data_IF_183536322066
#
_entry.id   IF_183536322066
#
_cell.length_a   1.000
_cell.length_b   1.000
_cell.length_c   1.000
_cell.angle_alpha   90.00
_cell.angle_beta   90.00
_cell.angle_gamma   90.00
#
_symmetry.space_group_name_H-M   'P 1'
#
loop_
_entity.id
_entity.type
_entity.pdbx_description
1 polymer ?
#
# COMPACT_ATOMS: atom_id res chain seq x y z
N UNK A 1 -3.54 29.40 8.97
CA UNK A 1 -3.74 27.83 9.12
C UNK A 1 -2.59 27.05 9.48
N UNK A 2 -2.52 26.21 10.63
CA UNK A 2 -1.69 25.60 11.17
C UNK A 2 -1.32 24.44 9.82
N UNK A 3 0.09 24.62 9.88
CA UNK A 3 0.63 23.81 9.08
C UNK A 3 0.66 22.20 9.63
N UNK A 4 0.50 21.17 8.87
CA UNK A 4 0.07 20.12 9.55
C UNK A 4 1.36 19.71 9.52
N UNK A 5 1.54 18.95 10.68
CA UNK A 5 2.66 18.29 11.32
C UNK A 5 3.44 17.55 10.10
N UNK A 6 5.20 17.50 9.80
CA UNK A 6 5.49 16.85 9.02
C UNK A 6 5.24 15.15 9.56
N UNK A 7 5.15 14.31 8.71
CA UNK A 7 4.94 12.72 8.80
C UNK A 7 6.18 11.97 9.72
N UNK A 8 5.85 11.08 10.51
CA UNK A 8 7.70 10.55 11.20
C UNK A 8 8.35 10.24 10.21
N UNK A 9 9.32 10.39 10.83
CA UNK A 9 10.56 9.98 9.54
C UNK A 9 10.39 8.23 9.94
N UNK A 10 10.37 8.03 8.70
CA UNK A 10 10.41 6.29 8.32
C UNK A 10 11.40 5.55 7.26
N UNK A 11 12.17 4.74 7.33
CA UNK A 11 12.92 4.18 6.40
C UNK A 11 12.29 2.37 5.92
N UNK A 12 12.52 1.88 4.62
CA UNK A 12 11.96 0.95 4.30
C UNK A 12 13.47 0.49 3.85
N UNK A 13 12.88 -0.91 4.91
CA UNK A 13 13.80 -2.00 4.87
C UNK A 13 13.55 -3.05 3.82
N UNK A 14 14.13 -3.67 3.30
CA UNK A 14 14.30 -5.06 2.17
C UNK A 14 14.71 -6.22 2.90
N UNK A 15 14.13 -7.41 2.57
CA UNK A 15 14.46 -8.74 3.72
C UNK A 15 13.76 -9.68 2.32
N UNK A 16 14.70 -10.94 1.77
CA UNK A 16 14.58 -11.98 1.22
C UNK A 16 13.13 -12.28 2.00
N UNK A 17 12.36 -13.16 1.07
CA UNK A 17 11.31 -13.88 1.33
C UNK A 17 11.15 -15.76 0.96
N UNK A 18 10.70 -16.39 1.48
CA UNK A 18 10.19 -17.48 1.13
C UNK A 18 9.46 -18.52 1.90
N UNK A 19 8.48 -19.14 1.10
CA UNK A 19 7.55 -19.90 1.52
C UNK A 19 8.01 -21.54 1.64
N UNK A 20 8.06 -22.32 2.73
CA UNK A 20 7.96 -23.07 2.63
C UNK A 20 7.67 -24.20 3.55
N UNK A 21 6.73 -24.86 2.99
CA UNK A 21 5.81 -25.43 3.61
C UNK A 21 4.63 -25.18 4.30
N UNK A 22 4.11 -24.15 3.38
CA UNK A 22 2.99 -22.87 3.71
C UNK A 22 3.29 -22.27 4.59
N UNK A 23 4.86 -22.13 5.59
CA UNK A 23 4.91 -21.06 6.27
C UNK A 23 6.62 -20.02 5.44
N UNK A 24 5.92 -18.61 6.07
CA UNK A 24 6.74 -17.96 5.43
C UNK A 24 7.66 -17.34 6.08
N UNK A 25 9.08 -17.19 5.59
CA UNK A 25 10.29 -17.46 5.96
C UNK A 25 10.93 -16.07 5.59
N UNK A 26 11.18 -15.29 6.64
CA UNK A 26 11.73 -13.95 6.35
C UNK A 26 13.41 -13.76 6.78
N UNK A 27 14.14 -13.73 5.55
CA UNK A 27 15.80 -12.78 6.45
C UNK A 27 16.04 -11.90 7.15
N UNK A 28 17.28 -11.04 7.27
CA UNK A 28 17.65 -10.31 7.90
C UNK A 28 17.44 -8.57 6.95
N UNK A 29 16.43 -7.98 7.42
CA UNK A 29 15.82 -6.73 6.97
C UNK A 29 17.06 -6.04 6.77
N UNK A 30 17.51 -5.07 5.77
CA UNK A 30 18.72 -4.26 5.00
C UNK A 30 17.85 -3.08 5.01
N UNK A 31 18.18 -1.73 5.71
CA UNK A 31 17.76 -0.58 5.47
C UNK A 31 18.33 -0.23 4.18
N UNK A 32 17.27 0.47 3.11
CA UNK A 32 17.55 0.49 1.63
C UNK A 32 16.92 2.23 1.24
N UNK A 33 17.12 2.80 2.45
CA UNK A 33 16.62 4.26 2.56
C UNK A 33 17.81 5.28 3.00
N UNK A 34 17.62 4.49 4.48
CA UNK A 34 19.07 4.70 5.54
C UNK A 34 19.51 6.35 5.36
N UNK A 35 18.36 7.38 5.71
CA UNK A 35 18.31 8.90 5.68
C UNK A 35 17.58 9.61 6.45
N UNK A 36 17.67 10.73 6.75
CA UNK A 36 16.72 11.66 7.61
C UNK A 36 15.51 11.88 6.45
N UNK A 37 14.47 11.64 6.92
CA UNK A 37 13.05 11.84 6.97
C UNK A 37 12.13 10.71 6.87
N UNK A 38 10.86 11.15 5.67
CA UNK A 38 9.78 10.32 5.67
C UNK A 38 10.35 9.58 4.21
N UNK A 39 10.59 8.16 4.14
CA UNK A 39 10.28 7.17 2.82
C UNK A 39 9.24 6.30 3.17
N UNK A 40 8.51 5.95 2.68
CA UNK A 40 7.33 5.12 3.06
C UNK A 40 6.23 4.64 1.42
N UNK A 41 5.29 4.05 1.51
CA UNK A 41 4.60 3.31 0.69
C UNK A 41 5.10 2.33 -0.37
N UNK A 42 5.42 1.62 -0.47
CA UNK A 42 6.86 0.82 -0.92
C UNK A 42 5.75 0.53 -2.10
N UNK A 43 5.65 0.22 -2.93
CA UNK A 43 5.10 -1.10 -4.06
C UNK A 43 5.61 -1.50 -4.96
N UNK A 44 6.33 -2.97 -5.36
CA UNK A 44 7.14 -3.65 -6.28
C UNK A 44 6.38 -3.20 -7.72
N UNK A 45 7.22 -3.04 -8.98
CA UNK A 45 6.70 -3.50 -9.82
C UNK A 45 6.92 -4.42 -10.72
N UNK A 46 6.16 -4.98 -11.73
CA UNK A 46 5.17 -6.11 -12.01
C UNK A 46 6.67 -7.06 -12.42
N UNK A 47 7.54 -6.54 -13.01
CA UNK A 47 8.67 -7.27 -12.83
C UNK A 47 9.72 -7.87 -11.64
N UNK A 48 9.24 -7.05 -10.65
CA UNK A 48 9.76 -7.32 -9.39
C UNK A 48 11.27 -6.71 -8.86
N UNK A 49 11.74 -5.90 -10.50
CA UNK A 49 13.23 -5.46 -10.42
C UNK A 49 13.51 -4.11 -10.07
N UNK A 50 12.51 -3.63 -9.03
CA UNK A 50 12.19 -2.33 -8.55
C UNK A 50 10.99 -2.01 -7.63
N UNK A 51 10.99 -1.44 -6.97
CA UNK A 51 9.80 -0.62 -5.83
C UNK A 51 9.93 0.87 -6.17
N UNK A 52 8.53 1.28 -6.52
CA UNK A 52 8.07 2.45 -6.15
C UNK A 52 7.92 3.30 -4.42
N UNK A 53 7.94 4.12 -4.16
CA UNK A 53 7.66 4.60 -3.32
C UNK A 53 7.82 6.18 -3.12
N UNK A 54 7.05 6.17 -2.11
CA UNK A 54 6.64 8.15 -1.48
C UNK A 54 7.99 8.52 -0.82
N UNK A 55 8.63 9.50 -0.31
CA UNK A 55 9.67 10.31 -0.05
C UNK A 55 9.67 11.73 0.19
N UNK A 56 9.78 12.22 0.76
CA UNK A 56 9.98 13.49 1.49
C UNK A 56 11.36 13.93 2.10
N UNK A 57 11.79 14.79 1.16
CA UNK A 57 13.41 15.30 1.47
C UNK A 57 13.31 16.98 2.19
N UNK A 58 14.57 17.34 1.79
CA UNK A 58 15.26 18.75 2.54
C UNK A 58 13.83 19.97 1.66
N UNK A 59 13.39 19.43 0.76
CA UNK A 59 11.83 20.21 0.00
C UNK A 59 10.74 20.56 0.66
N UNK A 60 10.80 19.31 1.53
CA UNK A 60 9.40 19.01 2.71
C UNK A 60 8.67 18.24 1.58
N UNK A 61 8.55 18.67 0.32
CA UNK A 61 7.75 17.84 -0.38
C UNK A 61 7.65 16.33 -0.77
N UNK A 62 6.49 15.77 -0.65
CA UNK A 62 6.27 14.33 -1.06
C UNK A 62 6.30 13.89 -2.42
N UNK A 63 7.30 13.33 -3.27
CA UNK A 63 7.29 12.59 -4.26
C UNK A 63 7.57 11.12 -4.65
N UNK A 64 7.30 10.81 -5.86
CA UNK A 64 7.77 9.50 -6.59
C UNK A 64 8.95 9.35 -6.33
N UNK A 65 9.76 8.24 -5.50
CA UNK A 65 10.70 7.66 -6.33
C UNK A 65 10.85 6.34 -6.60
N UNK A 66 11.68 5.85 -7.50
CA UNK A 66 12.06 4.18 -7.55
C UNK A 66 13.24 4.06 -7.45
N UNK A 67 12.99 2.77 -6.24
CA UNK A 67 14.61 2.04 -5.94
C UNK A 67 14.21 0.81 -7.09
N UNK A 68 15.71 1.16 -7.34
CA UNK A 68 16.59 -0.45 -8.20
C UNK A 68 17.02 -1.26 -7.49
N UNK A 69 16.57 -2.51 -7.35
CA UNK A 69 17.33 -4.19 -6.46
C UNK A 69 18.72 -4.28 -6.94
N UNK A 70 18.83 -4.21 -8.07
CA UNK A 70 20.00 -4.73 -8.79
C UNK A 70 21.16 -3.56 -8.51
N UNK A 71 20.74 -2.19 -8.65
CA UNK A 71 21.26 -0.80 -8.21
C UNK A 71 22.03 -0.64 -7.11
N UNK A 72 21.15 -0.85 -6.31
CA UNK A 72 20.60 -0.37 -4.92
C UNK A 72 20.56 1.24 -5.04
N UNK A 73 20.18 1.65 -6.26
CA UNK A 73 20.04 3.27 -6.46
C UNK A 73 18.70 3.68 -6.23
N UNK A 74 18.40 4.56 -5.87
CA UNK A 74 17.08 5.77 -6.10
C UNK A 74 17.11 6.99 -7.06
N UNK A 75 15.70 7.05 -7.79
CA UNK A 75 15.93 7.90 -8.44
C UNK A 75 14.66 8.23 -8.34
N UNK A 76 14.50 10.01 -8.20
CA UNK A 76 13.35 11.04 -8.21
C UNK A 76 12.77 10.57 -9.38
N UNK A 77 11.17 10.56 -9.12
CA UNK A 77 10.22 10.46 -11.00
C UNK A 77 10.01 11.26 -10.89
N UNK A 78 8.83 12.19 -9.69
CA UNK A 78 8.64 13.15 -10.05
C UNK A 78 8.95 14.53 -8.87
N UNK A 79 8.82 15.65 -9.92
CA UNK A 79 9.62 16.87 -9.53
C UNK A 79 8.10 17.53 -9.42
N UNK A 80 7.45 18.39 -9.29
CA UNK A 80 5.95 18.65 -9.66
C UNK A 80 6.05 20.08 -8.24
N UNK A 81 5.45 20.64 -8.61
CA UNK A 81 4.97 21.56 -7.24
C UNK A 81 3.65 20.51 -5.80
N UNK A 82 3.70 19.91 -6.53
CA UNK A 82 2.49 19.20 -5.39
C UNK A 82 2.99 18.23 -4.56
N UNK A 83 2.76 17.62 -3.96
CA UNK A 83 2.78 16.47 -3.22
C UNK A 83 2.24 14.92 -3.81
N UNK A 84 2.90 14.03 -4.29
CA UNK A 84 2.69 12.53 -4.95
C UNK A 84 2.79 11.69 -3.44
N UNK A 85 1.72 10.28 -3.38
CA UNK A 85 1.79 9.45 -2.26
C UNK A 85 1.10 8.51 -2.57
N UNK A 86 1.55 7.39 -2.37
CA UNK A 86 1.03 5.58 -2.70
C UNK A 86 0.93 5.37 -4.12
N UNK A 87 2.52 5.13 -4.60
CA UNK A 87 2.48 5.23 -6.21
C UNK A 87 2.28 3.60 -6.07
N UNK A 88 1.21 3.37 -7.38
CA UNK A 88 1.21 2.21 -7.43
C UNK A 88 1.09 1.73 -9.18
N UNK A 89 1.80 0.66 -9.78
CA UNK A 89 2.15 0.33 -11.33
C UNK A 89 0.08 0.16 -11.96
N UNK A 90 0.10 0.92 -13.12
CA UNK A 90 -1.44 0.84 -13.73
C UNK A 90 -1.25 -0.75 -14.02
N UNK A 91 -2.31 -0.90 -14.45
CA UNK A 91 -2.93 -2.83 -14.69
C UNK A 91 -2.58 -2.98 -16.52
N UNK A 92 -2.48 -1.33 -17.41
CA UNK A 92 -2.05 -1.88 -18.57
C UNK A 92 -0.55 -1.65 -18.95
N UNK A 93 0.35 -1.62 -17.72
CA UNK A 93 1.63 -1.73 -17.50
C UNK A 93 2.53 -0.27 -18.29
N UNK A 94 1.41 1.10 -18.65
CA UNK A 94 1.64 2.30 -19.18
C UNK A 94 2.92 3.04 -18.00
N UNK A 95 2.66 2.51 -17.14
CA UNK A 95 3.41 3.94 -15.68
C UNK A 95 2.54 3.40 -14.41
N UNK A 96 2.41 4.48 -13.75
CA UNK A 96 1.68 4.24 -12.28
C UNK A 96 1.05 5.44 -11.75
N UNK A 97 -0.02 5.10 -10.94
CA UNK A 97 -0.91 6.17 -10.22
C UNK A 97 -0.48 6.35 -9.22
N UNK A 98 -0.52 7.60 -8.77
CA UNK A 98 -0.18 8.17 -7.00
C UNK A 98 -1.46 9.23 -6.51
N UNK A 99 -1.56 9.48 -5.55
CA UNK A 99 -2.45 10.83 -4.99
C UNK A 99 -1.67 11.78 -5.03
N UNK A 100 -2.43 12.50 -5.87
CA UNK A 100 -1.87 14.02 -5.54
C UNK A 100 -2.51 15.12 -4.24
N UNK A 101 -1.58 15.86 -4.24
CA UNK A 101 -2.05 16.93 -3.14
C UNK A 101 -2.42 18.10 -4.45
N UNK A 102 -3.40 18.68 -4.86
CA UNK A 102 -2.89 19.31 -5.69
C UNK A 102 -2.72 20.63 -5.06
N UNK A 103 -2.35 22.11 -5.53
CA UNK A 103 -2.48 23.14 -4.91
C UNK A 103 -3.16 24.01 -3.98
N UNK A 104 -4.59 23.46 -4.46
CA UNK A 104 -6.14 24.02 -3.91
C UNK A 104 -6.14 22.76 -2.54
N UNK A 105 -4.64 21.95 -2.32
CA UNK A 105 -5.61 21.01 -1.20
C UNK A 105 -6.18 19.81 -1.69
N UNK A 106 -6.61 19.88 -2.75
CA UNK A 106 -7.28 18.53 -3.79
C UNK A 106 -6.73 17.51 -3.50
N UNK A 107 -7.35 16.14 -2.88
CA UNK A 107 -6.80 15.30 -3.21
C UNK A 107 -6.99 14.07 -3.84
N UNK A 108 -6.61 13.69 -5.70
CA UNK A 108 -7.36 12.86 -6.15
C UNK A 108 -5.99 12.20 -7.10
N UNK A 109 -6.55 10.92 -7.93
CA UNK A 109 -5.72 10.50 -8.52
C UNK A 109 -5.21 10.71 -9.92
N UNK A 110 -4.27 10.41 -9.65
CA UNK A 110 -3.23 10.88 -10.94
C UNK A 110 -2.55 9.55 -11.66
N UNK A 111 -2.11 10.01 -13.21
CA UNK A 111 -1.01 8.31 -13.18
C UNK A 111 -0.61 9.33 -13.98
N UNK A 112 1.07 8.63 -14.28
CA UNK A 112 2.05 9.15 -14.86
C UNK A 112 2.51 8.06 -15.13
N UNK A 113 3.41 8.24 -16.57
CA UNK A 113 4.65 7.17 -17.68
C UNK A 113 5.32 7.03 -16.27
N UNK A 114 6.20 5.75 -16.66
CA UNK A 114 7.64 5.28 -15.99
C UNK A 114 8.47 6.27 -15.43
N UNK A 115 8.79 7.38 -16.45
CA UNK A 115 10.06 7.96 -15.77
C UNK A 115 8.82 9.72 -15.18
N UNK A 116 7.95 9.45 -15.00
CA UNK A 116 6.80 10.39 -14.04
C UNK A 116 6.18 11.49 -14.68
N UNK A 117 6.56 11.13 -16.04
CA UNK A 117 5.94 12.80 -17.02
C UNK A 117 4.67 12.33 -17.58
N UNK A 118 4.10 13.09 -18.56
CA UNK A 118 2.63 13.19 -18.93
C UNK A 118 1.53 13.11 -17.74
N UNK A 119 1.79 13.53 -16.53
CA UNK A 119 0.71 13.33 -15.52
C UNK A 119 -0.75 13.56 -16.14
N UNK A 120 -1.98 12.66 -15.59
CA UNK A 120 -3.14 12.73 -16.46
C UNK A 120 -4.00 12.50 -15.09
N UNK A 121 -5.30 12.93 -15.13
CA UNK A 121 -6.13 13.05 -13.67
C UNK A 121 -6.59 11.48 -14.58
N UNK A 122 -6.83 11.04 -13.29
CA UNK A 122 -7.55 9.28 -13.23
C UNK A 122 -8.98 9.33 -13.27
N UNK A 123 -9.60 10.18 -11.93
CA UNK A 123 -10.67 10.36 -11.50
C UNK A 123 -10.93 11.85 -11.42
N UNK A 124 -11.98 12.47 -11.97
CA UNK A 124 -12.25 14.12 -11.60
C UNK A 124 -13.14 13.90 -10.09
N UNK A 125 -14.04 12.97 -10.62
CA UNK A 125 -15.36 13.51 -9.59
C UNK A 125 -15.48 12.94 -7.85
N UNK A 126 -14.15 11.88 -7.87
CA UNK A 126 -14.33 11.65 -6.42
C UNK A 126 -13.01 11.92 -5.68
N UNK A 127 -13.25 12.73 -4.57
CA UNK A 127 -12.30 13.47 -3.97
C UNK A 127 -12.56 13.50 -2.37
N UNK A 128 -11.63 13.59 -1.41
CA UNK A 128 -10.42 13.65 -0.97
C UNK A 128 -10.52 12.20 -1.14
N UNK A 129 -8.96 11.80 -2.35
CA UNK A 129 -8.64 10.50 -2.28
C UNK A 129 -7.40 10.31 -1.35
N UNK A 130 -7.51 9.22 -0.53
CA UNK A 130 -6.51 8.76 0.19
C UNK A 130 -5.55 7.78 -0.10
N UNK A 131 -5.96 6.84 -0.27
CA UNK A 131 -5.32 5.28 -1.20
C UNK A 131 -6.59 4.64 -2.12
N UNK A 132 -5.88 3.85 -2.86
CA UNK A 132 -6.13 3.13 -3.94
C UNK A 132 -5.64 1.57 -4.29
N UNK A 133 -6.34 0.82 -4.83
CA UNK A 133 -6.27 -0.44 -5.52
C UNK A 133 -6.66 -0.81 -6.42
N UNK A 134 -5.85 -1.02 -7.56
CA UNK A 134 -6.40 -1.76 -8.69
C UNK A 134 -6.92 -2.90 -8.65
N UNK A 135 -8.07 -3.13 -8.69
CA UNK A 135 -8.51 -4.47 -8.86
C UNK A 135 -8.55 -5.34 -10.28
N UNK A 136 -8.67 -4.68 -11.47
CA UNK A 136 -8.35 -4.92 -12.54
C UNK A 136 -7.94 -4.07 -13.41
N UNK A 137 -8.33 -3.99 -14.82
CA UNK A 137 -7.84 -3.03 -15.65
C UNK A 137 -8.74 -1.02 -15.73
N UNK A 138 -9.97 -1.59 -15.25
CA UNK A 138 -10.60 -0.92 -15.17
C UNK A 138 -11.32 -0.18 -14.03
N UNK A 139 -11.46 -1.89 -13.20
CA UNK A 139 -11.65 -1.35 -11.63
C UNK A 139 -11.15 -0.80 -10.33
N UNK A 140 -11.37 0.66 -9.70
CA UNK A 140 -10.65 0.90 -8.58
C UNK A 140 -11.09 0.80 -7.33
N UNK A 141 -10.55 0.54 -6.57
CA UNK A 141 -11.50 0.57 -4.97
C UNK A 141 -10.26 1.75 -4.53
N UNK A 142 -11.22 2.57 -4.07
CA UNK A 142 -10.34 4.15 -3.09
C UNK A 142 -10.84 4.06 -1.53
N UNK A 143 -10.11 4.46 -1.05
CA UNK A 143 -10.14 4.83 0.47
C UNK A 143 -10.11 6.64 0.11
N UNK A 144 -11.80 7.32 0.26
CA UNK A 144 -12.02 8.34 0.11
C UNK A 144 -11.87 8.90 1.46
N UNK A 145 -11.68 9.99 1.67
CA UNK A 145 -11.36 10.60 3.46
C UNK A 145 -12.89 11.11 3.89
N UNK A 146 -12.80 11.31 4.98
CA UNK A 146 -14.19 11.41 5.46
C UNK A 146 -14.15 11.21 6.71
N UNK A 147 -15.42 11.57 7.27
CA UNK A 147 -15.55 10.82 9.03
C UNK A 147 -16.96 10.38 8.92
N UNK A 148 -17.13 9.29 8.94
CA UNK A 148 -15.92 8.50 8.86
C UNK A 148 -15.39 8.24 7.09
N UNK A 149 -14.29 7.81 6.74
CA UNK A 149 -13.23 7.04 5.53
C UNK A 149 -15.02 6.51 4.63
N UNK A 150 -14.44 6.25 3.71
CA UNK A 150 -15.59 5.63 3.25
C UNK A 150 -14.55 4.34 1.71
N UNK A 151 -14.92 3.70 1.71
CA UNK A 151 -14.40 2.46 0.73
C UNK A 151 -15.73 2.87 -0.63
N UNK A 152 -15.13 3.01 -1.93
CA UNK A 152 -15.45 3.30 -2.98
C UNK A 152 -14.75 2.52 -4.12
N UNK A 153 -16.22 2.18 -5.26
CA UNK A 153 -15.59 1.38 -6.65
C UNK A 153 -15.94 2.52 -7.05
N UNK A 154 -14.93 2.65 -8.26
CA UNK A 154 -15.02 3.39 -9.66
C UNK A 154 -14.59 2.58 -10.82
N UNK A 155 -15.25 3.05 -11.97
CA UNK A 155 -14.61 2.73 -12.93
C UNK A 155 -13.74 3.90 -13.85
N UNK A 156 -12.11 3.42 -13.64
CA UNK A 156 -10.95 4.91 -14.61
C UNK A 156 -11.78 4.76 -15.85
N UNK A 157 -12.16 3.86 -17.01
CA UNK A 157 -12.99 4.21 -18.13
C UNK A 157 -13.64 5.05 -17.96
N UNK A 158 -14.48 5.11 -17.00
CA UNK A 158 -15.35 6.46 -16.71
C UNK A 158 -14.91 7.82 -15.73
N UNK A 159 -14.28 8.68 -15.86
CA UNK A 159 -13.33 9.59 -15.38
C UNK A 159 -14.36 10.76 -14.67
N UNK A 160 -15.67 10.78 -15.06
CA UNK A 160 -16.77 11.78 -14.36
C UNK A 160 -17.75 10.99 -13.53
N UNK A 161 -17.64 9.54 -13.94
CA UNK A 161 -18.35 9.19 -12.80
C UNK A 161 -18.15 9.23 -11.25
N UNK A 162 -19.22 8.99 -10.57
CA UNK A 162 -19.30 8.79 -9.05
C UNK A 162 -18.77 7.34 -8.53
N UNK A 163 -18.10 7.61 -7.36
CA UNK A 163 -17.63 6.44 -7.35
C UNK A 163 -19.20 5.84 -6.21
N UNK A 164 -19.17 4.26 -6.21
CA UNK A 164 -20.32 3.36 -5.50
C UNK A 164 -19.39 3.60 -4.01
N UNK A 165 -20.35 4.26 -2.96
CA UNK A 165 -19.46 4.01 -1.52
C UNK A 165 -19.93 2.51 -1.09
N UNK A 166 -19.21 1.24 -0.69
CA UNK A 166 -18.96 -0.16 -0.36
C UNK A 166 -19.12 -0.37 1.00
N UNK A 167 -18.48 0.45 1.58
CA UNK A 167 -18.50 0.27 3.14
C UNK A 167 -17.70 2.10 3.42
N UNK A 168 -18.24 1.88 5.40
CA UNK A 168 -17.72 3.25 5.77
C UNK A 168 -16.39 2.93 6.91
N UNK A 169 -16.14 3.54 7.55
CA UNK A 169 -14.93 3.63 8.73
C UNK A 169 -13.94 2.44 8.41
N UNK A 170 -13.12 2.61 7.61
CA UNK A 170 -12.17 2.04 6.84
C UNK A 170 -10.82 1.63 7.18
N UNK A 171 -10.33 1.14 6.93
CA UNK A 171 -8.50 0.97 7.41
C UNK A 171 -7.63 1.89 6.15
N UNK A 172 -6.90 2.44 6.16
CA UNK A 172 -5.87 2.54 5.32
C UNK A 172 -5.29 1.56 3.90
N UNK A 173 -5.11 0.07 4.67
CA UNK A 173 -4.68 -0.69 3.97
C UNK A 173 -5.62 -1.23 2.83
N UNK A 174 -5.59 -1.14 1.47
CA UNK A 174 -6.41 -1.60 0.46
C UNK A 174 -5.14 -2.68 -0.24
N UNK A 175 -5.26 -3.59 -0.93
CA UNK A 175 -4.75 -4.98 -1.08
C UNK A 175 -5.20 -5.54 -2.25
N UNK A 176 -5.02 -5.75 -3.99
CA UNK A 176 -5.68 -6.90 -4.42
C UNK A 176 -5.40 -8.27 -3.76
N UNK A 177 -6.25 -8.80 -3.85
CA UNK A 177 -5.95 -10.20 -3.85
C UNK A 177 -5.31 -11.18 -5.05
N UNK A 178 -4.67 -11.67 -4.83
CA UNK A 178 -3.44 -12.49 -6.22
C UNK A 178 -4.96 -13.24 -6.77
N UNK A 179 -4.81 -13.41 -8.13
CA UNK A 179 -5.46 -14.42 -8.45
C UNK A 179 -7.21 -13.76 -8.53
N UNK A 180 -7.44 -12.75 -8.28
CA UNK A 180 -8.93 -12.60 -7.88
C UNK A 180 -9.49 -11.30 -8.48
N UNK A 181 -10.60 -11.15 -8.88
CA UNK A 181 -11.06 -9.29 -8.89
C UNK A 181 -11.64 -9.16 -7.56
N UNK A 182 -10.62 -8.85 -7.25
CA UNK A 182 -11.05 -8.49 -5.44
C UNK A 182 -10.11 -7.82 -4.95
N UNK A 183 -10.22 -7.11 -3.85
CA UNK A 183 -9.20 -5.59 -2.86
C UNK A 183 -10.37 -6.14 -1.23
N UNK A 184 -8.81 -6.74 -0.70
CA UNK A 184 -9.36 -6.68 0.65
C UNK A 184 -8.61 -5.32 1.36
N UNK A 185 -9.69 -5.48 2.39
CA UNK A 185 -9.45 -3.81 3.10
C UNK A 185 -9.81 -4.22 4.82
N UNK A 186 -9.61 -3.58 5.69
CA UNK A 186 -9.73 -3.44 7.37
C UNK A 186 -11.48 -2.96 6.93
N UNK A 187 -12.43 -3.67 8.03
CA UNK A 187 -13.35 -3.19 8.18
C UNK A 187 -13.33 -2.76 9.96
N UNK A 188 -13.12 -1.15 10.63
CA UNK A 188 -13.18 -1.09 11.68
C UNK A 188 -14.01 -1.12 12.33
N UNK A 189 -15.55 -0.95 12.24
CA UNK A 189 -16.41 -0.51 12.86
C UNK A 189 -17.49 -2.10 12.95
N UNK A 190 -16.68 -2.75 12.66
CA UNK A 190 -17.53 -4.20 12.64
C UNK A 190 -17.88 -4.67 14.35
N UNK A 191 -18.94 -5.67 14.43
CA UNK A 191 -19.56 -5.91 15.23
C UNK A 191 -18.33 -6.86 15.65
N UNK A 192 -17.49 -7.08 16.94
CA UNK A 192 -16.30 -8.16 17.53
C UNK A 192 -15.41 -7.00 17.10
N UNK A 193 -15.15 -6.33 17.16
CA UNK A 193 -13.58 -5.53 16.44
C UNK A 193 -13.65 -5.24 14.93
N UNK A 194 -12.46 -5.46 14.54
CA UNK A 194 -11.89 -4.90 13.03
C UNK A 194 -11.87 -6.37 12.36
N UNK A 195 -11.92 -6.08 10.98
CA UNK A 195 -12.27 -7.51 10.22
C UNK A 195 -11.28 -6.64 8.79
N UNK A 196 -10.34 -7.84 8.69
CA UNK A 196 -10.03 -7.79 7.59
C UNK A 196 -11.16 -8.70 6.54
N UNK A 197 -11.62 -7.63 5.40
CA UNK A 197 -12.36 -8.16 4.74
C UNK A 197 -11.82 -8.25 3.18
N UNK A 198 -12.93 -8.70 2.28
CA UNK A 198 -12.81 -9.34 1.13
C UNK A 198 -13.94 -8.22 0.46
N UNK A 199 -13.63 -7.36 -0.63
CA UNK A 199 -14.88 -6.76 -1.76
C UNK A 199 -14.58 -7.70 -3.29
N UNK A 200 -15.39 -8.15 -3.59
CA UNK A 200 -15.60 -8.60 -5.33
C UNK A 200 -15.90 -7.35 -5.53
N UNK A 201 -15.64 -6.94 -6.70
CA UNK A 201 -15.96 -5.54 -7.23
C UNK A 201 -16.85 -5.78 -8.75
N UNK A 202 -17.34 -7.40 -8.78
CA UNK A 202 -18.21 -7.35 -9.73
C UNK A 202 -18.81 -8.16 -9.30
N UNK A 203 -19.48 -8.22 -8.21
CA UNK A 203 -21.16 -8.41 -7.69
C UNK A 203 -20.99 -7.24 -6.44
N UNK A 204 -20.09 -6.80 -5.73
CA UNK A 204 -20.11 -5.82 -4.82
C UNK A 204 -20.50 -6.47 -3.44
N UNK A 205 -19.80 -7.66 -3.27
CA UNK A 205 -20.43 -8.61 -2.34
C UNK A 205 -19.30 -8.03 -1.28
N UNK A 206 -19.09 -8.07 0.29
CA UNK A 206 -18.04 -8.04 1.44
C UNK A 206 -18.55 -9.29 1.76
N UNK A 207 -17.17 -9.98 1.71
CA UNK A 207 -17.00 -11.16 2.81
C UNK A 207 -16.05 -11.28 3.96
N UNK A 208 -16.15 -11.34 5.24
CA UNK A 208 -15.10 -11.22 6.42
C UNK A 208 -14.51 -12.37 6.25
N UNK A 209 -12.89 -12.00 6.31
CA UNK A 209 -11.83 -13.26 6.25
C UNK A 209 -11.30 -13.45 7.63
N UNK A 210 -11.10 -12.82 7.87
CA UNK A 210 -10.10 -13.17 9.77
C UNK A 210 -9.80 -11.72 10.23
N UNK A 211 -9.85 -11.77 11.48
CA UNK A 211 -9.72 -10.87 12.63
C UNK A 211 -8.15 -10.52 12.68
N UNK A 212 -7.92 -9.19 12.52
CA UNK A 212 -5.87 -8.45 12.22
C UNK A 212 -5.70 -8.86 13.83
N UNK A 213 -4.60 -9.46 13.92
CA UNK A 213 -3.53 -8.68 15.38
C UNK A 213 -4.10 -7.47 15.69
N UNK A 214 -4.05 -7.28 16.72
CA UNK A 214 -4.00 -5.85 17.69
C UNK A 214 -3.39 -5.31 17.37
N UNK A 215 -3.33 -3.86 17.03
CA UNK A 215 -2.74 -2.66 16.34
C UNK A 215 -1.81 -2.93 14.49
N UNK A 216 -2.16 -3.93 14.29
CA UNK A 216 -2.16 -4.44 12.53
C UNK A 216 -3.12 -3.62 11.77
N UNK A 217 -2.81 -2.77 10.84
CA UNK A 217 -3.44 -1.70 10.18
C UNK A 217 -3.18 -1.95 9.12
N UNK A 218 -1.55 -2.39 8.43
CA UNK A 218 -1.22 -2.36 7.13
C UNK A 218 -1.08 -4.41 7.14
N UNK A 219 -1.33 -4.75 5.67
CA UNK A 219 -0.71 -5.91 5.38
C UNK A 219 -0.53 -5.99 4.17
N UNK A 220 -0.41 -7.43 3.49
CA UNK A 220 0.11 -7.71 2.63
C UNK A 220 0.30 -9.31 1.97
N UNK A 221 -0.49 -9.46 0.40
CA UNK A 221 -0.18 -10.95 0.19
C UNK A 221 1.00 -11.16 -0.48
N UNK A 222 1.22 -12.15 -0.49
CA UNK A 222 2.04 -13.37 -1.27
C UNK A 222 0.96 -13.48 -2.43
N UNK A 223 2.02 -13.86 -3.58
CA UNK A 223 1.16 -14.19 -4.73
C UNK A 223 1.21 -15.43 -5.02
N UNK A 224 1.04 -16.71 -3.58
CA UNK A 224 0.98 -17.72 -3.27
C UNK A 224 -0.65 -17.83 -2.37
N UNK A 225 -0.90 -16.62 -2.03
CA UNK A 225 -2.55 -16.46 -1.25
C UNK A 225 -1.84 -16.14 0.37
N UNK A 226 -0.84 -16.26 0.55
CA UNK A 226 -0.53 -15.66 2.10
C UNK A 226 -0.82 -14.10 2.38
N UNK A 227 -1.12 -13.84 3.56
CA UNK A 227 -0.95 -12.83 3.83
C UNK A 227 -0.11 -12.67 4.76
N UNK A 228 0.44 -10.93 4.93
CA UNK A 228 1.64 -11.03 6.20
C UNK A 228 0.57 -9.61 6.57
N UNK A 229 1.45 -9.56 7.93
CA UNK A 229 0.82 -8.09 8.63
C UNK A 229 2.00 -8.21 9.63
N UNK A 230 1.48 -6.87 9.95
CA UNK A 230 2.73 -6.92 11.61
C UNK A 230 2.08 -5.86 12.46
N UNK A 231 1.98 -6.19 13.35
CA UNK A 231 2.19 -5.20 15.27
C UNK A 231 3.39 -5.34 15.79
N UNK A 232 3.79 -4.03 15.99
CA UNK A 232 4.82 -3.61 16.59
C UNK A 232 6.44 -4.25 16.24
N UNK A 233 7.16 -5.02 16.52
CA UNK A 233 8.06 -5.35 15.69
C UNK A 233 7.93 -6.58 15.61
N UNK A 234 6.77 -7.54 15.71
CA UNK A 234 6.36 -8.78 14.97
C UNK A 234 5.46 -8.98 13.78
N UNK A 235 6.07 -9.82 13.12
CA UNK A 235 5.61 -9.99 11.99
C UNK A 235 4.18 -11.27 11.65
N UNK A 236 3.50 -11.28 11.47
CA UNK A 236 2.41 -12.57 11.25
C UNK A 236 1.96 -12.75 9.83
N UNK A 237 1.85 -14.23 9.49
CA UNK A 237 1.56 -14.91 8.30
C UNK A 237 -0.41 -15.10 9.27
N UNK A 238 -1.11 -15.20 7.66
CA UNK A 238 -2.30 -15.92 7.49
C UNK A 238 -2.81 -16.47 6.52
N UNK A 239 -2.98 -17.78 6.45
CA UNK A 239 -2.69 -18.78 5.22
C UNK A 239 -4.32 -18.97 5.25
N UNK A 240 -5.50 -18.54 4.31
CA UNK A 240 -6.90 -18.96 4.34
C UNK A 240 -7.29 -20.23 4.63
N UNK A 241 -6.47 -21.66 3.46
CA UNK A 241 -6.78 -22.72 3.48
C UNK A 241 -6.00 -23.60 4.47
N UNK A 242 -5.72 -23.17 6.09
CA UNK A 242 -5.02 -23.21 6.83
C UNK A 242 -6.29 -22.79 8.21
N UNK A 243 -7.35 -22.29 8.30
CA UNK A 243 -8.22 -21.65 9.10
C UNK A 243 -7.79 -20.25 9.63
N UNK A 244 -8.44 -19.71 10.83
CA UNK A 244 -8.88 -18.45 10.71
C UNK A 244 -7.75 -17.68 11.71
N UNK A 245 -6.14 -18.68 11.71
CA UNK A 245 -5.56 -18.50 13.17
C UNK A 245 -4.81 -17.42 12.60
N UNK A 246 -4.06 -16.26 12.90
CA UNK A 246 -2.64 -16.12 12.48
C UNK A 246 -1.37 -16.21 13.29
N UNK A 247 -0.57 -16.89 12.57
CA UNK A 247 0.82 -17.61 13.09
C UNK A 247 2.20 -16.02 12.95
N UNK A 248 2.54 -16.04 13.97
CA UNK A 248 4.32 -15.72 14.40
C UNK A 248 5.09 -16.34 13.30
N UNK A 249 6.36 -15.40 12.66
CA UNK A 249 6.71 -15.67 12.15
C UNK A 249 8.19 -15.52 11.59
N UNK A 250 8.52 -14.32 12.58
CA UNK A 250 9.68 -13.01 12.57
C UNK A 250 8.80 -12.54 13.83
N UNK A 251 10.37 -12.18 14.27
CA UNK A 251 10.39 -10.73 15.28
C UNK A 251 11.35 -10.30 14.88
N UNK A 252 11.44 -8.86 14.47
CA UNK A 252 12.20 -8.21 14.01
C UNK A 252 13.02 -6.76 14.81
N UNK A 253 12.97 -6.90 15.67
CA UNK A 253 13.54 -6.35 17.02
C UNK A 253 15.15 -6.25 16.94
N UNK A 254 15.43 -8.32 16.90
CA UNK A 254 16.79 -7.89 17.05
C UNK A 254 17.44 -7.35 15.30
N UNK A 255 16.80 -7.04 14.13
CA UNK A 255 17.19 -6.17 13.36
C UNK A 255 17.21 -4.65 13.40
N UNK A 256 17.00 -4.66 14.68
CA UNK A 256 16.97 -2.84 15.36
C UNK A 256 15.66 -2.51 14.80
N UNK A 257 14.49 -3.02 14.06
CA UNK A 257 13.55 -2.62 13.06
C UNK A 257 12.37 -2.17 14.73
N UNK A 258 11.76 -1.13 14.80
CA UNK A 258 10.59 -0.59 15.58
C UNK A 258 9.42 0.09 14.87
N UNK A 259 8.41 -0.52 15.16
CA UNK A 259 6.63 0.05 14.80
C UNK A 259 6.88 -0.44 13.56
N UNK A 260 7.18 -1.51 12.56
CA UNK A 260 6.61 -1.85 11.38
C UNK A 260 5.46 -1.79 10.72
N UNK A 261 5.03 -0.13 10.05
CA UNK A 261 3.63 0.12 9.68
C UNK A 261 3.49 -0.60 8.43
N UNK A 262 4.07 -0.88 7.52
CA UNK A 262 3.89 -0.94 5.90
C UNK A 262 4.36 -2.30 5.68
N UNK A 263 3.83 -3.33 4.50
CA UNK A 263 4.54 -4.31 3.80
C UNK A 263 4.25 -3.94 2.41
N UNK A 264 5.35 -4.87 1.48
CA UNK A 264 4.77 -5.01 0.80
C UNK A 264 5.86 -6.27 0.23
N UNK A 265 5.27 -6.90 -0.77
CA UNK A 265 5.76 -8.44 -1.50
C UNK A 265 5.97 -8.20 -2.54
N UNK A 266 6.88 -8.40 -3.21
CA UNK A 266 7.52 -8.83 -4.41
C UNK A 266 6.63 -9.48 -5.10
N UNK A 267 6.28 -9.44 -6.39
CA UNK A 267 5.48 -10.21 -7.23
C UNK A 267 5.97 -11.78 -7.61
N UNK A 268 7.29 -11.97 -7.55
CA UNK A 268 7.50 -13.48 -7.35
C UNK A 268 7.69 -13.88 -6.39
N UNK A 269 7.12 -13.03 -4.73
CA UNK A 269 7.26 -13.40 -3.32
C UNK A 269 8.67 -13.75 -2.64
N UNK A 270 9.82 -13.50 -3.36
CA UNK A 270 10.94 -13.75 -2.85
C UNK A 270 11.97 -12.22 -1.97
N UNK A 271 11.21 -11.32 -2.04
CA UNK A 271 11.10 -10.28 -0.97
C UNK A 271 9.72 -9.72 -0.32
N UNK A 272 10.45 -9.21 0.69
CA UNK A 272 9.66 -8.25 1.40
C UNK A 272 10.27 -7.02 1.57
N UNK A 273 9.67 -6.04 1.38
CA UNK A 273 9.56 -4.62 1.88
C UNK A 273 8.57 -3.46 3.07
N UNK A 274 9.56 -3.64 3.61
CA UNK A 274 8.69 -3.08 5.09
C UNK A 274 8.99 -1.66 5.31
N UNK A 275 8.48 -0.96 6.19
CA UNK A 275 8.40 -0.13 6.46
C UNK A 275 8.57 0.26 8.28
N UNK A 276 9.61 0.85 8.98
CA UNK A 276 9.48 1.09 10.02
C UNK A 276 9.60 2.51 10.46
N UNK A 277 10.18 2.72 11.83
CA UNK A 277 10.88 3.51 12.55
C UNK A 277 12.68 3.08 12.38
N UNK A 278 13.27 3.85 11.66
CA UNK A 278 15.04 4.24 12.08
C UNK A 278 14.81 4.36 13.91
N UNK A 279 15.96 3.71 14.01
CA UNK A 279 16.50 3.82 15.60
C UNK A 279 17.04 5.02 15.64
#
# INVERSE_FOLDING_TARGET
MQAAAAPPATDIYLADLRVVDGRVQVGTPVNVTARPGYDNQPFFLPDGGAFLYTSIRADSQADIYRYDLRTATSVRLTATRESEYSPTPLPDGSGFSAVRVEADSTQRLWAFDWDGARPRLVLDSIKPVGYHAWADDHALVLFVLGSPPTLQIADAGSPGARGDVVAHDIGRSLQRIPRLASVSFVQRDSVGGPWLEALDVRTRSVTKLVQPPQGADFFAWTPGGIVLTASGTKLYQWDPRRGESWEEVADLAGAGLTNVTRLAVSPSGDRLALVAVPR
#
